data_IF_045094204430
#
_entry.id   IF_045094204430
#
_cell.length_a   1.000
_cell.length_b   1.000
_cell.length_c   1.000
_cell.angle_alpha   90.00
_cell.angle_beta   90.00
_cell.angle_gamma   90.00
#
_symmetry.space_group_name_H-M   'P 1'
#
loop_
_entity.id
_entity.type
_entity.pdbx_description
1 polymer ?
#
# COMPACT_ATOMS: atom_id res chain seq x y z
N UNK A 1 1.66 -13.02 0.96
CA UNK A 1 1.69 -12.61 -0.30
C UNK A 1 3.31 -12.24 -0.57
N UNK A 2 4.25 -12.74 -1.38
CA UNK A 2 5.00 -12.08 -1.94
C UNK A 2 5.25 -11.29 -2.69
N UNK A 3 5.49 -10.20 -2.53
CA UNK A 3 5.13 -8.84 -3.61
C UNK A 3 6.03 -8.61 -4.56
N UNK A 4 6.11 -9.23 -5.65
CA UNK A 4 6.65 -9.16 -6.45
C UNK A 4 7.22 -8.00 -7.30
N UNK A 5 8.38 -7.47 -8.26
CA UNK A 5 8.43 -6.28 -9.02
C UNK A 5 7.73 -6.00 -9.94
N UNK A 6 6.86 -6.58 -9.90
CA UNK A 6 5.13 -6.23 -10.82
C UNK A 6 4.14 -5.55 -10.76
N UNK A 7 4.04 -6.13 -8.95
CA UNK A 7 3.28 -5.60 -8.10
C UNK A 7 3.80 -4.54 -7.69
N UNK A 8 4.63 -4.16 -7.17
CA UNK A 8 5.74 -3.06 -6.96
C UNK A 8 6.23 -1.65 -8.16
N UNK A 9 5.83 -2.16 -9.26
CA UNK A 9 5.85 -1.02 -10.53
C UNK A 9 4.83 -0.96 -10.61
N UNK A 10 3.10 -1.69 -10.33
CA UNK A 10 2.09 -1.24 -11.31
C UNK A 10 1.63 0.01 -9.88
N UNK A 11 1.56 -0.91 -8.16
CA UNK A 11 2.02 0.87 -7.40
C UNK A 11 1.99 1.49 -7.17
N UNK A 12 3.36 1.73 -7.50
CA UNK A 12 3.70 2.98 -7.94
C UNK A 12 4.14 3.39 -8.77
N UNK A 13 3.23 3.24 -10.16
CA UNK A 13 2.79 3.79 -11.26
C UNK A 13 1.35 4.35 -11.07
N UNK A 14 0.72 3.73 -10.40
CA UNK A 14 -1.00 3.94 -10.01
C UNK A 14 -1.13 5.18 -9.11
N UNK A 15 -0.23 4.90 -8.26
CA UNK A 15 -0.56 5.47 -7.16
C UNK A 15 0.72 6.70 -6.17
N UNK A 16 1.93 6.32 -7.12
CA UNK A 16 2.68 7.54 -6.87
C UNK A 16 3.21 7.87 -5.61
N UNK A 17 3.58 9.03 -4.93
CA UNK A 17 4.13 8.97 -4.16
C UNK A 17 3.37 8.96 -2.45
N UNK A 18 2.00 7.85 -2.93
CA UNK A 18 1.31 7.22 -1.70
C UNK A 18 1.95 6.01 -1.37
N UNK A 19 2.75 5.55 -2.03
CA UNK A 19 3.21 4.12 -2.00
C UNK A 19 4.41 4.39 -1.14
N UNK A 20 4.64 3.23 0.10
CA UNK A 20 5.55 2.94 0.52
C UNK A 20 5.80 1.68 1.09
N UNK A 21 7.01 1.53 0.98
CA UNK A 21 7.31 -0.49 1.07
C UNK A 21 8.40 -0.28 2.64
N UNK A 22 7.85 -1.53 2.63
CA UNK A 22 8.40 -1.52 4.44
C UNK A 22 7.87 -0.63 5.44
N UNK A 23 6.92 0.26 5.40
CA UNK A 23 6.41 1.37 6.01
C UNK A 23 6.43 0.46 7.65
N UNK A 24 6.82 1.46 8.42
CA UNK A 24 6.25 0.64 10.22
C UNK A 24 4.75 1.57 10.10
N UNK A 25 4.72 0.36 10.91
CA UNK A 25 2.69 0.70 10.99
C UNK A 25 2.38 1.38 12.51
N UNK A 26 3.77 1.43 13.55
CA UNK A 26 4.27 2.70 14.34
C UNK A 26 3.86 3.60 14.25
N UNK A 27 3.98 4.23 13.30
CA UNK A 27 4.12 5.27 12.88
C UNK A 27 2.59 6.05 12.47
N UNK A 28 1.25 5.06 12.37
CA UNK A 28 0.53 5.07 12.10
C UNK A 28 -0.39 4.67 13.10
N UNK A 29 -0.45 3.93 14.07
CA UNK A 29 -0.76 3.67 15.67
C UNK A 29 -1.11 4.26 16.70
N UNK A 30 -2.25 4.57 17.34
CA UNK A 30 -2.18 5.21 18.70
C UNK A 30 -1.13 4.98 19.78
N UNK A 31 -1.18 3.99 19.58
CA UNK A 31 -0.17 2.78 20.57
C UNK A 31 1.34 2.97 20.32
N UNK A 32 1.29 3.05 18.59
CA UNK A 32 3.21 2.98 18.25
C UNK A 32 3.70 2.18 18.70
N UNK A 33 3.00 0.82 17.89
CA UNK A 33 3.18 -0.70 17.89
C UNK A 33 2.70 -0.96 16.81
N UNK A 34 4.00 -1.71 16.20
CA UNK A 34 3.50 -2.89 14.62
C UNK A 34 5.03 -2.33 14.00
N UNK A 35 4.76 -3.50 13.46
CA UNK A 35 5.99 -3.65 12.54
C UNK A 35 5.78 -3.34 11.22
N UNK A 36 6.66 -3.06 9.98
CA UNK A 36 6.81 -3.09 8.99
C UNK A 36 5.82 -3.51 7.97
N UNK A 37 4.75 -2.72 7.39
CA UNK A 37 4.31 -2.99 6.14
C UNK A 37 4.84 -3.65 5.06
N UNK A 38 4.69 -4.72 4.76
CA UNK A 38 5.34 -4.79 2.77
C UNK A 38 4.86 -3.66 2.24
N UNK A 39 4.22 -3.60 2.08
CA UNK A 39 3.40 -2.41 1.62
C UNK A 39 2.28 -1.58 1.79
N UNK A 40 2.43 -0.12 2.24
CA UNK A 40 1.26 1.03 2.46
C UNK A 40 1.12 1.42 1.09
N UNK A 41 -0.47 1.91 1.28
CA UNK A 41 -0.83 2.85 0.22
C UNK A 41 -1.67 3.74 0.93
N UNK A 42 -1.70 4.98 0.64
CA UNK A 42 -2.50 5.74 1.51
C UNK A 42 -3.69 6.22 0.40
N UNK A 43 -4.54 5.95 -0.22
CA UNK A 43 -5.46 6.33 -1.11
C UNK A 43 -6.00 7.73 -1.10
N UNK A 44 -6.32 8.72 -2.11
CA UNK A 44 -6.32 10.53 -1.82
C UNK A 44 -7.65 9.88 -2.01
N UNK A 45 -8.76 9.53 -2.94
CA UNK A 45 -10.18 9.67 -2.65
C UNK A 45 -10.34 8.29 -2.95
N UNK A 46 -12.18 8.00 -2.95
CA UNK A 46 -12.44 6.72 -3.23
C UNK A 46 -12.50 5.97 -3.92
N UNK A 47 -12.23 7.05 -5.36
CA UNK A 47 -11.61 6.76 -6.53
C UNK A 47 -10.89 5.39 -6.31
N UNK A 48 -9.51 6.08 -6.15
CA UNK A 48 -8.31 5.50 -5.63
C UNK A 48 -8.38 4.19 -4.89
N UNK A 49 -9.50 4.06 -3.98
CA UNK A 49 -9.73 3.03 -2.77
C UNK A 49 -9.85 1.51 -3.88
N UNK A 50 -11.53 2.42 -4.72
CA UNK A 50 -11.96 1.10 -5.50
C UNK A 50 -10.88 0.54 -6.52
N UNK A 51 -10.07 1.06 -7.04
CA UNK A 51 -9.03 0.82 -7.93
C UNK A 51 -8.20 -0.29 -6.88
N UNK A 52 -7.91 0.10 -6.10
CA UNK A 52 -6.86 -0.48 -5.19
C UNK A 52 -7.54 -1.63 -4.87
N UNK A 53 -8.95 -2.03 -4.58
CA UNK A 53 -9.25 -2.95 -3.63
C UNK A 53 -9.44 -4.45 -5.05
N UNK A 54 -10.06 -3.70 -6.21
CA UNK A 54 -10.34 -4.54 -7.43
C UNK A 54 -8.94 -5.29 -7.48
N UNK A 55 -7.77 -4.59 -7.50
CA UNK A 55 -6.60 -4.67 -8.11
C UNK A 55 -6.02 -6.22 -7.07
N UNK A 56 -6.49 -5.81 -5.92
CA UNK A 56 -6.05 -6.97 -4.94
C UNK A 56 -6.83 -8.02 -4.50
N UNK A 57 -8.18 -8.09 -5.91
CA UNK A 57 -8.91 -9.11 -5.87
C UNK A 57 -8.50 -10.14 -7.19
N UNK A 58 -7.25 -9.50 -7.80
CA UNK A 58 -7.05 -10.08 -9.12
C UNK A 58 -5.61 -10.79 -9.02
N UNK A 59 -4.98 -10.14 -7.64
CA UNK A 59 -3.89 -10.81 -7.52
C UNK A 59 -3.23 -11.27 -6.44
#
# INVERSE_FOLDING_TARGET
MLLNQTHKKWLTATFGANVRFEEPMSRHTSLRVGGPADVYVAPKEKSDLVVLVRWLQEN
#
